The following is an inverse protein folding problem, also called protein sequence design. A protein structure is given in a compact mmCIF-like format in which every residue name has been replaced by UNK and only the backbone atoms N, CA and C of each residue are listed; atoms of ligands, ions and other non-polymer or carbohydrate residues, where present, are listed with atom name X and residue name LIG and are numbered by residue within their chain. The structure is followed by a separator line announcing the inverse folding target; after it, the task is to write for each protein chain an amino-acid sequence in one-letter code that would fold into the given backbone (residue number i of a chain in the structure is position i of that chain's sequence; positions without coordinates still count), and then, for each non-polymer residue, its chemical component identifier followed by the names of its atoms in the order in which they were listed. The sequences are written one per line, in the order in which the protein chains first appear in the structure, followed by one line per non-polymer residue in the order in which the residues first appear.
data_IF_239391623342
#
_entry.id   IF_239391623342
#
_cell.length_a   1.000
_cell.length_b   1.000
_cell.length_c   1.000
_cell.angle_alpha   90.00
_cell.angle_beta   90.00
_cell.angle_gamma   90.00
#
_symmetry.space_group_name_H-M   'P 1'
#
loop_
_entity.id
_entity.type
_entity.pdbx_description
1 polymer ?
#
# COMPACT_ATOMS: atom_id res chain seq x y z
N UNK A 1 -13.26 -21.94 -5.85
CA UNK A 1 -12.69 -22.59 -4.52
C UNK A 1 -11.78 -21.66 -3.83
N UNK A 2 -12.38 -21.71 -2.30
CA UNK A 2 -10.99 -20.40 -1.65
C UNK A 2 -10.18 -21.56 -1.17
N UNK A 3 -8.95 -21.15 -0.91
CA UNK A 3 -7.97 -21.75 0.16
C UNK A 3 -8.26 -21.32 1.58
N UNK A 4 -8.66 -22.60 2.32
CA UNK A 4 -8.81 -22.06 4.04
C UNK A 4 -7.32 -22.16 4.37
N UNK A 5 -6.30 -21.99 4.26
CA UNK A 5 -4.78 -22.13 5.02
C UNK A 5 -4.78 -20.28 4.78
N UNK A 6 -5.18 -19.59 3.49
CA UNK A 6 -5.06 -18.43 3.48
C UNK A 6 -5.84 -17.21 3.77
N UNK A 7 -7.38 -18.31 3.78
CA UNK A 7 -8.30 -17.36 4.71
C UNK A 7 -7.72 -17.10 6.36
N UNK A 8 -7.15 -18.28 6.84
CA UNK A 8 -7.06 -17.98 8.17
C UNK A 8 -5.90 -17.27 8.69
N UNK A 9 -4.80 -17.09 7.59
CA UNK A 9 -3.54 -16.22 7.66
C UNK A 9 -4.20 -14.73 7.51
N UNK A 10 -4.85 -14.36 6.63
CA UNK A 10 -5.45 -12.94 6.38
C UNK A 10 -7.02 -12.73 7.03
N UNK A 11 -7.26 -13.48 8.23
CA UNK A 11 -8.34 -13.30 8.80
C UNK A 11 -9.79 -12.66 7.66
N UNK A 12 -9.35 -13.78 7.00
CA UNK A 12 -10.58 -12.98 6.06
C UNK A 12 -12.26 -14.13 6.39
N UNK A 13 -12.99 -13.82 6.59
CA UNK A 13 -14.76 -14.29 6.54
C UNK A 13 -15.32 -14.30 5.10
N UNK A 14 -16.11 -15.69 5.35
CA UNK A 14 -16.91 -15.85 3.63
C UNK A 14 -18.00 -14.46 3.51
N UNK A 15 -18.66 -13.91 5.00
CA UNK A 15 -19.31 -13.01 4.53
C UNK A 15 -18.87 -11.34 4.33
N UNK A 16 -17.32 -10.98 4.78
CA UNK A 16 -16.99 -9.86 4.00
C UNK A 16 -16.61 -10.03 2.67
N UNK A 17 -16.14 -11.50 1.92
CA UNK A 17 -15.62 -11.57 0.41
C UNK A 17 -17.34 -11.45 -0.35
N UNK A 18 -18.15 -11.93 0.47
CA UNK A 18 -19.46 -11.85 -0.57
C UNK A 18 -19.68 -10.02 -0.55
N UNK A 19 -19.75 -9.19 0.73
CA UNK A 19 -20.29 -8.19 0.26
C UNK A 19 -19.24 -7.43 -0.43
N UNK A 20 -18.14 -7.74 -0.34
CA UNK A 20 -16.86 -6.86 -1.45
C UNK A 20 -16.97 -7.07 -3.10
N UNK A 21 -18.12 -8.61 -3.21
CA UNK A 21 -18.58 -8.83 -4.32
C UNK A 21 -19.34 -8.04 -4.83
N UNK A 22 -20.38 -8.27 -4.23
CA UNK A 22 -21.66 -7.43 -4.34
C UNK A 22 -21.58 -5.88 -4.11
N UNK A 23 -20.91 -5.16 -4.01
CA UNK A 23 -20.09 -3.89 -3.87
C UNK A 23 -19.40 -3.25 -5.29
N UNK A 24 -18.41 -4.55 -5.80
CA UNK A 24 -17.91 -4.36 -7.07
C UNK A 24 -18.98 -4.38 -7.91
N UNK A 25 -19.48 -5.27 -8.16
CA UNK A 25 -20.50 -5.75 -9.07
C UNK A 25 -21.98 -5.65 -8.60
N UNK A 26 -22.39 -4.48 -7.85
CA UNK A 26 -23.79 -4.68 -8.00
C UNK A 26 -24.76 -5.49 -7.71
N UNK A 27 -25.85 -5.63 -7.77
CA UNK A 27 -27.46 -6.15 -7.85
C UNK A 27 -27.70 -7.38 -9.23
N UNK A 28 -26.75 -7.21 -10.28
CA UNK A 28 -26.49 -7.91 -11.33
C UNK A 28 -25.94 -9.30 -10.81
N UNK A 29 -25.14 -9.49 -9.55
CA UNK A 29 -24.35 -10.36 -9.36
C UNK A 29 -25.40 -11.10 -8.08
N UNK A 30 -25.67 -12.36 -8.22
CA UNK A 30 -26.22 -13.28 -6.95
C UNK A 30 -25.33 -13.92 -6.45
N UNK A 31 -24.62 -13.73 -5.07
CA UNK A 31 -23.67 -14.74 -4.73
C UNK A 31 -24.08 -14.96 -3.56
N UNK A 32 -24.23 -16.60 -4.10
CA UNK A 32 -24.10 -18.26 -3.06
C UNK A 32 -22.99 -18.54 -2.31
N UNK A 33 -22.51 -18.30 -0.50
CA UNK A 33 -21.64 -19.18 -0.53
C UNK A 33 -21.76 -20.14 0.32
N UNK A 34 -20.84 -20.77 0.74
CA UNK A 34 -21.06 -21.82 1.36
C UNK A 34 -20.69 -21.37 2.94
N UNK A 35 -21.18 -21.52 4.29
CA UNK A 35 -20.36 -21.11 6.19
C UNK A 35 -18.92 -22.12 5.90
N UNK A 36 -18.79 -20.74 6.68
CA UNK A 36 -17.03 -21.00 7.05
C UNK A 36 -16.66 -22.22 7.99
N UNK A 37 -17.19 -23.31 8.28
CA UNK A 37 -17.22 -24.68 9.05
C UNK A 37 -17.28 -25.34 7.80
N UNK A 38 -17.64 -25.28 6.83
CA UNK A 38 -17.87 -26.22 5.28
C UNK A 38 -16.45 -26.70 5.25
N UNK A 39 -16.39 -28.39 4.98
CA UNK A 39 -15.19 -28.68 4.46
C UNK A 39 -14.54 -27.71 3.29
N UNK A 40 -15.46 -27.63 2.52
CA UNK A 40 -14.98 -26.84 0.99
C UNK A 40 -15.40 -25.41 1.03
N UNK A 41 -14.34 -24.47 1.02
CA UNK A 41 -15.01 -22.74 0.97
C UNK A 41 -15.69 -22.90 -0.79
N UNK A 42 -16.81 -22.80 -1.28
CA UNK A 42 -17.41 -22.57 -2.20
C UNK A 42 -18.18 -20.90 -2.83
N UNK A 43 -17.63 -20.58 -3.52
CA UNK A 43 -18.89 -19.50 -3.84
C UNK A 43 -19.08 -19.78 -5.03
N UNK A 44 -20.86 -19.43 -5.15
CA UNK A 44 -21.23 -19.75 -6.34
C UNK A 44 -22.10 -18.44 -7.07
N UNK A 45 -21.28 -17.97 -7.96
CA UNK A 45 -22.11 -16.72 -8.78
C UNK A 45 -23.08 -16.70 -9.99
N UNK A 46 -24.24 -16.14 -9.65
CA UNK A 46 -25.15 -16.60 -10.75
C UNK A 46 -25.43 -14.30 -11.55
N UNK A 47 -25.51 -14.87 -12.68
CA UNK A 47 -26.14 -13.81 -13.27
C UNK A 47 -27.35 -13.30 -13.12
N UNK A 48 -27.89 -12.23 -12.53
CA UNK A 48 -29.40 -12.12 -12.12
C UNK A 48 -29.79 -11.35 -13.87
N UNK A 49 -30.31 -11.95 -14.33
CA UNK A 49 -31.42 -11.45 -15.68
C UNK A 49 -32.62 -10.86 -14.58
N UNK A 50 -32.10 -9.59 -15.30
CA UNK A 50 -33.72 -8.80 -15.26
C UNK A 50 -34.19 -9.27 -15.96
N UNK A 51 -35.32 -9.56 -15.75
CA UNK A 51 -36.25 -10.19 -16.98
C UNK A 51 -37.38 -8.82 -16.72
N UNK A 52 -37.67 -7.77 -17.51
CA UNK A 52 -38.46 -6.40 -17.50
C UNK A 52 -38.55 -6.76 -19.10
N UNK A 53 -39.27 -6.63 -19.95
CA UNK A 53 -39.93 -5.75 -20.23
C UNK A 53 -40.07 -4.67 -21.03
N UNK A 54 -39.09 -5.11 -22.15
CA UNK A 54 -39.37 -3.75 -23.34
C UNK A 54 -39.02 -4.35 -24.95
N UNK A 55 -40.56 -4.75 -25.36
CA UNK A 55 -40.33 -5.23 -26.92
C UNK A 55 -39.82 -4.51 -27.94
N UNK A 56 -38.93 -4.23 -28.75
CA UNK A 56 -38.33 -3.28 -29.74
C UNK A 56 -37.23 -2.28 -29.13
N UNK A 57 -36.10 -3.14 -29.37
CA UNK A 57 -34.94 -2.56 -30.34
C UNK A 57 -33.70 -3.19 -30.47
N UNK A 58 -33.65 -3.46 -31.78
CA UNK A 58 -32.38 -4.02 -31.97
C UNK A 58 -31.34 -4.73 -31.81
N UNK A 59 -31.00 -5.70 -32.24
CA UNK A 59 -29.37 -6.80 -32.30
C UNK A 59 -28.33 -6.15 -31.79
N UNK A 60 -27.82 -5.68 -31.04
CA UNK A 60 -26.49 -5.42 -30.67
C UNK A 60 -26.13 -6.43 -29.92
N UNK A 61 -25.32 -7.14 -30.74
CA UNK A 61 -24.57 -8.70 -30.15
C UNK A 61 -24.88 -8.41 -28.62
N UNK A 62 -25.56 -9.48 -28.28
CA UNK A 62 -25.67 -9.81 -26.83
C UNK A 62 -24.19 -11.15 -26.66
N UNK A 63 -23.28 -10.01 -26.23
CA UNK A 63 -22.45 -11.08 -26.11
C UNK A 63 -22.34 -12.17 -25.26
N UNK A 64 -22.00 -13.29 -25.78
CA UNK A 64 -22.35 -14.54 -25.31
C UNK A 64 -21.88 -15.23 -24.19
N UNK A 65 -23.19 -15.62 -23.50
CA UNK A 65 -23.29 -15.57 -21.88
C UNK A 65 -21.62 -16.16 -21.49
N UNK A 66 -21.10 -17.27 -22.31
CA UNK A 66 -20.05 -17.96 -21.66
C UNK A 66 -18.25 -16.42 -21.81
N UNK A 67 -18.55 -15.65 -23.19
CA UNK A 67 -17.21 -14.57 -22.89
C UNK A 67 -17.83 -13.89 -22.15
N UNK A 68 -18.99 -13.40 -21.60
CA UNK A 68 -19.12 -12.47 -20.42
C UNK A 68 -18.90 -13.31 -19.00
N UNK A 69 -19.13 -14.11 -19.31
CA UNK A 69 -18.82 -15.18 -17.34
C UNK A 69 -17.21 -14.94 -17.67
N UNK A 70 -16.62 -15.29 -18.40
CA UNK A 70 -14.78 -15.11 -18.62
C UNK A 70 -14.76 -14.01 -18.41
N UNK A 71 -15.13 -12.78 -18.65
CA UNK A 71 -14.62 -11.59 -18.56
C UNK A 71 -15.06 -11.17 -17.16
N UNK A 72 -16.09 -11.60 -16.59
CA UNK A 72 -16.34 -11.04 -14.89
C UNK A 72 -15.26 -11.84 -14.03
N UNK A 73 -14.69 -13.57 -14.61
CA UNK A 73 -13.70 -14.33 -14.08
C UNK A 73 -12.76 -13.16 -13.92
N UNK A 74 -12.07 -12.56 -15.29
CA UNK A 74 -10.81 -12.33 -15.13
C UNK A 74 -10.74 -10.60 -14.25
N UNK A 75 -11.88 -10.04 -14.63
CA UNK A 75 -12.05 -8.53 -14.50
C UNK A 75 -12.17 -8.86 -12.50
N UNK A 76 -13.06 -10.14 -11.97
CA UNK A 76 -12.99 -10.25 -10.54
C UNK A 76 -11.63 -10.10 -9.81
N UNK A 77 -10.55 -11.18 -10.77
CA UNK A 77 -9.55 -11.93 -10.12
C UNK A 77 -7.93 -10.51 -10.38
N UNK A 78 -8.37 -9.62 -10.95
CA UNK A 78 -7.53 -8.43 -11.08
C UNK A 78 -7.97 -7.55 -10.21
N UNK A 79 -9.04 -6.55 -10.44
CA UNK A 79 -9.17 -5.86 -9.75
C UNK A 79 -10.03 -5.57 -8.63
N UNK A 80 -10.88 -6.55 -8.52
CA UNK A 80 -11.54 -6.99 -6.67
C UNK A 80 -10.62 -6.83 -5.56
N UNK A 81 -10.33 -5.96 -4.83
CA UNK A 81 -9.43 -5.50 -3.81
C UNK A 81 -10.04 -5.98 -2.48
N UNK A 82 -9.75 -6.95 -1.71
CA UNK A 82 -10.60 -7.31 -0.83
C UNK A 82 -9.72 -6.58 0.52
N UNK A 83 -8.88 -6.40 0.38
CA UNK A 83 -8.69 -5.95 1.88
C UNK A 83 -6.86 -5.03 1.30
N UNK A 84 -6.39 -4.09 2.27
CA UNK A 84 -5.41 -3.29 2.07
C UNK A 84 -5.19 -2.15 0.92
N UNK A 85 -4.30 -1.90 0.41
CA UNK A 85 -4.04 -0.36 -0.39
C UNK A 85 -3.39 -0.81 -1.78
N UNK A 86 -3.66 -1.28 -2.61
CA UNK A 86 -3.23 -1.97 -3.76
C UNK A 86 -1.82 -1.19 -4.43
N UNK A 87 -1.66 -0.10 -3.72
CA UNK A 87 0.36 0.28 -4.52
C UNK A 87 1.08 -0.23 -3.55
N UNK A 88 0.75 -1.03 -2.58
CA UNK A 88 1.64 -1.91 -1.69
C UNK A 88 1.29 -3.40 -1.70
N UNK A 89 2.40 -3.87 -2.37
CA UNK A 89 2.75 -5.49 -2.87
C UNK A 89 2.60 -6.25 -1.89
N UNK A 90 3.54 -6.20 -0.71
CA UNK A 90 4.02 -7.00 0.74
C UNK A 90 4.04 -5.81 1.53
N UNK A 91 3.87 -6.51 2.98
CA UNK A 91 4.51 -6.47 4.07
C UNK A 91 5.07 -7.01 4.99
N UNK A 92 6.20 -6.28 5.26
CA UNK A 92 7.18 -7.30 6.18
C UNK A 92 7.04 -7.51 8.12
N UNK A 93 6.66 -7.63 8.85
CA UNK A 93 6.73 -7.24 10.28
C UNK A 93 8.26 -8.67 10.96
N UNK A 94 8.72 -7.36 11.78
CA UNK A 94 10.21 -7.75 12.44
C UNK A 94 10.10 -6.59 13.53
N UNK A 95 11.14 -7.09 14.51
CA UNK A 95 11.66 -6.49 15.43
C UNK A 95 13.05 -5.89 14.99
N UNK A 96 12.85 -4.61 15.50
CA UNK A 96 14.81 -3.94 15.06
C UNK A 96 15.98 -4.69 15.94
N UNK A 97 16.61 -4.48 15.21
CA UNK A 97 17.87 -5.14 16.32
C UNK A 97 18.97 -4.14 16.45
N UNK A 98 18.83 -3.34 15.59
CA UNK A 98 19.83 -2.15 15.83
C UNK A 98 19.37 -0.90 16.52
N UNK A 99 20.09 -0.36 17.43
CA UNK A 99 19.76 0.59 18.10
C UNK A 99 18.89 1.58 17.48
N UNK A 100 19.45 1.99 16.37
CA UNK A 100 18.85 3.15 14.94
C UNK A 100 17.50 2.97 15.20
N UNK A 101 16.91 1.86 15.01
CA UNK A 101 15.40 1.83 14.21
C UNK A 101 15.01 1.52 15.94
N UNK A 102 15.48 1.23 17.31
CA UNK A 102 14.70 1.26 18.41
C UNK A 102 14.25 2.58 18.79
N UNK A 103 13.21 2.60 19.25
CA UNK A 103 12.39 4.00 20.05
C UNK A 103 13.28 4.02 21.41
N UNK A 104 13.86 5.33 20.88
CA UNK A 104 14.67 5.71 22.85
C UNK A 104 13.35 6.64 23.59
N UNK A 105 12.95 6.31 24.75
CA UNK A 105 12.55 7.12 25.86
C UNK A 105 13.20 7.45 26.79
N UNK A 106 13.14 8.28 27.51
CA UNK A 106 13.57 8.80 28.73
C UNK A 106 12.65 8.60 29.97
N UNK A 107 13.63 7.55 30.59
CA UNK A 107 12.85 7.10 32.34
C UNK A 107 12.43 8.30 33.18
N UNK A 108 11.37 8.25 33.78
CA UNK A 108 11.39 8.82 35.17
C UNK A 108 12.46 9.28 35.82
N UNK A 109 13.45 8.31 35.78
CA UNK A 109 14.99 8.46 36.77
C UNK A 109 15.93 9.28 35.85
N UNK A 110 15.13 9.63 34.58
CA UNK A 110 16.21 10.68 33.79
C UNK A 110 17.08 9.73 33.08
N UNK A 111 17.29 8.57 33.01
CA UNK A 111 18.05 7.83 32.28
C UNK A 111 17.49 7.48 30.47
N UNK A 112 17.98 6.83 29.56
CA UNK A 112 17.68 6.79 28.37
C UNK A 112 17.27 5.09 28.39
N UNK A 113 16.01 4.65 27.73
CA UNK A 113 15.40 3.31 27.76
C UNK A 113 15.33 2.98 25.94
N UNK A 114 16.31 2.39 25.16
CA UNK A 114 15.95 1.80 23.86
C UNK A 114 15.05 0.74 24.39
N UNK A 115 13.44 1.02 23.38
CA UNK A 115 12.35 -0.07 23.01
C UNK A 115 12.44 -0.74 21.87
N UNK A 116 12.02 -1.75 22.31
CA UNK A 116 12.13 -2.46 20.47
C UNK A 116 10.48 -2.84 20.14
N UNK A 117 10.24 -1.91 19.32
CA UNK A 117 8.56 -1.97 18.86
C UNK A 117 8.57 -2.83 17.62
N UNK A 118 7.19 -3.42 17.45
CA UNK A 118 7.45 -3.89 16.25
C UNK A 118 7.59 -3.07 14.83
N UNK A 119 8.01 -3.22 13.93
CA UNK A 119 8.13 -2.14 12.64
C UNK A 119 7.38 -3.42 11.46
N UNK A 120 6.93 -2.41 10.46
CA UNK A 120 6.20 -2.98 9.45
C UNK A 120 6.82 -1.87 8.23
N UNK A 121 7.61 -3.00 7.24
CA UNK A 121 8.06 -2.56 6.13
C UNK A 121 7.51 -2.97 5.22
N UNK A 122 6.67 -1.85 4.09
CA UNK A 122 6.20 -1.95 2.72
C UNK A 122 7.22 -1.83 1.68
N UNK A 123 6.87 -3.07 0.47
CA UNK A 123 7.26 -2.81 -0.94
C UNK A 123 5.90 -2.46 -1.85
N UNK A 124 6.02 -1.16 -2.20
CA UNK A 124 5.11 -0.34 -2.78
C UNK A 124 5.17 1.12 -2.03
N UNK A 125 4.07 2.45 -2.25
CA UNK A 125 4.45 3.80 -2.01
C UNK A 125 3.02 3.96 -2.29
N UNK A 126 2.75 4.28 -0.79
CA UNK A 126 1.12 5.00 -0.81
C UNK A 126 1.21 5.67 0.72
N UNK A 127 2.06 6.09 1.02
CA UNK A 127 2.53 6.88 2.10
C UNK A 127 1.21 7.81 2.58
N UNK A 128 0.64 8.86 2.06
CA UNK A 128 -0.48 9.50 2.61
C UNK A 128 -1.79 8.70 2.72
N UNK A 129 -2.22 7.61 2.31
CA UNK A 129 -2.71 6.40 2.58
C UNK A 129 -2.23 5.81 4.06
N UNK A 130 -1.52 5.16 3.85
CA UNK A 130 -0.75 4.33 5.28
C UNK A 130 -0.54 5.57 6.26
N UNK A 131 -0.44 6.82 6.11
CA UNK A 131 -0.27 7.90 6.98
C UNK A 131 -2.08 7.76 7.85
N UNK A 132 -3.10 7.79 7.00
CA UNK A 132 -4.72 7.67 7.67
C UNK A 132 -5.06 6.64 8.04
N UNK A 133 -4.73 6.03 8.13
CA UNK A 133 -4.51 4.70 8.56
C UNK A 133 -4.50 4.22 10.41
N UNK A 134 -5.51 3.58 10.99
CA UNK A 134 -5.34 3.85 12.21
C UNK A 134 -4.22 3.00 13.04
N UNK A 135 -4.08 3.44 14.42
CA UNK A 135 -2.97 2.78 14.54
C UNK A 135 -1.73 2.76 14.11
N UNK A 136 -1.25 3.39 13.11
CA UNK A 136 0.02 4.00 12.91
C UNK A 136 0.56 5.18 13.33
N UNK A 137 1.52 5.18 13.39
CA UNK A 137 2.57 6.61 13.84
C UNK A 137 2.84 7.43 12.79
N UNK A 138 2.04 8.60 12.53
CA UNK A 138 2.48 9.46 11.61
C UNK A 138 3.52 10.13 11.95
N UNK A 139 3.95 10.21 13.14
CA UNK A 139 5.66 11.08 13.04
C UNK A 139 6.56 10.12 12.92
N UNK A 140 6.82 9.01 13.27
CA UNK A 140 8.39 8.35 12.77
C UNK A 140 7.98 7.58 11.57
N UNK A 141 7.10 7.19 11.09
CA UNK A 141 6.67 6.39 9.52
C UNK A 141 7.61 7.66 8.37
N UNK A 142 8.39 6.94 8.03
CA UNK A 142 9.13 7.80 6.69
C UNK A 142 9.28 6.36 5.60
N UNK A 143 9.22 7.14 4.19
CA UNK A 143 9.07 6.61 2.68
C UNK A 143 10.89 6.93 2.45
N UNK A 144 11.34 6.07 1.48
CA UNK A 144 12.08 6.20 0.69
C UNK A 144 12.20 6.47 -0.57
N UNK A 145 10.90 7.05 -1.09
CA UNK A 145 10.62 7.63 -2.15
C UNK A 145 10.63 9.34 -1.97
N UNK A 146 11.44 9.44 -2.91
CA UNK A 146 11.25 11.11 -2.45
C UNK A 146 10.40 12.34 -2.94
N UNK A 147 9.80 11.28 -4.37
CA UNK A 147 8.99 12.18 -4.95
C UNK A 147 7.80 12.20 -4.26
N UNK A 148 7.30 11.04 -3.85
CA UNK A 148 6.21 10.72 -2.84
C UNK A 148 6.10 12.00 -1.67
N UNK A 149 7.54 11.67 -1.11
CA UNK A 149 7.58 12.66 0.17
C UNK A 149 7.39 14.04 0.13
N UNK A 150 7.71 14.51 -1.46
CA UNK A 150 7.64 15.71 -1.84
C UNK A 150 6.35 15.94 -2.34
N UNK A 151 5.37 15.29 -2.76
CA UNK A 151 3.95 15.71 -2.86
C UNK A 151 3.23 15.48 -1.20
N UNK A 152 3.06 14.72 -0.47
CA UNK A 152 2.39 14.67 0.60
C UNK A 152 3.29 15.73 1.54
N UNK A 153 4.31 15.57 1.87
CA UNK A 153 4.97 16.10 2.98
C UNK A 153 5.44 18.10 2.69
N UNK A 154 6.11 17.95 1.39
CA UNK A 154 6.39 19.07 0.78
C UNK A 154 8.25 18.92 0.91
N UNK A 155 8.77 20.17 0.62
CA UNK A 155 9.86 20.15 0.29
C UNK A 155 11.26 20.37 1.26
N UNK A 156 10.76 20.53 2.60
CA UNK A 156 11.44 20.59 3.93
C UNK A 156 11.71 18.96 4.57
N UNK A 157 10.77 18.41 3.99
CA UNK A 157 10.62 17.13 4.36
C UNK A 157 11.42 16.37 3.44
N UNK A 158 11.78 16.40 1.97
CA UNK A 158 12.49 16.49 1.09
C UNK A 158 13.79 16.55 1.47
N UNK A 159 14.45 17.70 1.60
CA UNK A 159 15.31 18.22 2.22
C UNK A 159 16.24 17.30 3.36
N UNK A 160 15.68 17.00 4.13
CA UNK A 160 15.97 15.92 5.58
C UNK A 160 16.12 14.87 5.10
N UNK A 161 15.09 14.21 4.13
CA UNK A 161 14.35 12.82 3.60
C UNK A 161 16.18 12.36 2.78
N UNK A 162 16.53 13.32 1.62
CA UNK A 162 17.62 13.01 1.01
C UNK A 162 18.83 12.78 1.56
N UNK A 163 18.91 13.80 3.40
CA UNK A 163 20.13 13.67 4.08
C UNK A 163 20.30 12.68 4.85
N UNK A 164 19.07 12.21 5.44
CA UNK A 164 18.68 10.66 6.12
C UNK A 164 19.39 9.68 4.78
N UNK A 165 19.02 9.88 3.54
CA UNK A 165 19.10 8.50 2.86
C UNK A 165 20.64 8.58 2.48
N UNK A 166 21.58 9.94 1.76
CA UNK A 166 22.49 9.64 1.83
C UNK A 166 23.21 9.06 2.91
N UNK A 167 23.15 9.70 4.15
CA UNK A 167 23.56 9.32 5.57
C UNK A 167 23.88 7.71 5.71
N UNK A 168 22.62 7.26 5.21
CA UNK A 168 22.48 6.34 5.45
C UNK A 168 23.14 4.76 4.33
N UNK A 169 23.24 5.29 3.40
CA UNK A 169 24.39 4.35 1.96
C UNK A 169 26.00 4.76 2.91
N UNK A 170 26.24 6.02 3.20
CA UNK A 170 27.64 6.28 3.05
C UNK A 170 27.93 5.66 4.71
N UNK A 171 26.77 5.39 5.68
CA UNK A 171 27.30 4.54 6.73
C UNK A 171 27.33 3.22 7.21
N UNK A 172 26.60 2.98 5.72
CA UNK A 172 26.70 1.60 5.59
C UNK A 172 28.16 0.87 5.37
N UNK A 173 28.44 1.50 4.34
CA UNK A 173 29.75 1.34 3.62
C UNK A 173 31.17 1.65 4.85
N UNK A 174 30.64 2.18 6.32
CA UNK A 174 31.48 2.61 6.76
C UNK A 174 32.71 3.56 7.14
N UNK A 175 32.31 4.59 5.45
CA UNK A 175 32.77 6.18 5.11
C UNK A 175 32.09 7.35 6.49
N UNK A 176 33.20 7.85 6.31
CA UNK A 176 32.47 9.33 7.02
C UNK A 176 32.39 10.47 5.79
N UNK A 177 31.79 10.78 6.05
CA UNK A 177 31.62 12.41 5.49
C UNK A 177 30.60 13.65 6.26
N UNK A 178 31.19 14.65 6.39
CA UNK A 178 31.01 15.72 6.86
C UNK A 178 29.68 15.77 6.72
N UNK A 179 28.59 16.33 7.97
CA UNK A 179 27.62 16.90 7.72
C UNK A 179 27.52 17.82 6.96
N UNK A 180 28.40 19.20 7.12
CA UNK A 180 28.12 20.12 6.11
C UNK A 180 28.26 19.89 4.67
N UNK A 181 28.87 18.93 3.93
CA UNK A 181 28.61 18.77 3.04
C UNK A 181 27.56 18.05 2.26
N UNK A 182 27.10 16.92 2.98
CA UNK A 182 25.77 16.32 2.84
C UNK A 182 24.74 17.64 2.90
N UNK A 183 24.72 18.34 3.95
CA UNK A 183 23.63 19.64 4.28
C UNK A 183 23.62 20.04 2.94
N UNK A 184 25.12 21.07 2.89
CA UNK A 184 25.24 21.73 1.32
C UNK A 184 24.42 20.72 -0.36
N UNK A 185 24.98 20.02 0.24
CA UNK A 185 24.11 19.48 -1.21
C UNK A 185 22.56 19.05 -1.29
N UNK A 186 21.82 19.02 0.06
CA UNK A 186 20.31 18.91 0.09
C UNK A 186 19.88 20.28 -0.28
N UNK A 187 20.36 20.88 0.50
CA UNK A 187 20.37 22.63 0.21
C UNK A 187 20.42 23.04 -1.28
N UNK A 188 21.24 22.47 -2.33
CA UNK A 188 21.47 22.68 -3.50
C UNK A 188 20.03 22.40 -4.59
N UNK A 189 20.25 21.12 -3.74
CA UNK A 189 18.96 20.11 -4.36
C UNK A 189 17.67 20.96 -4.16
N UNK A 190 17.35 21.49 -3.14
CA UNK A 190 15.86 22.29 -2.62
C UNK A 190 16.07 23.41 -3.22
N UNK A 191 16.71 24.38 -3.09
CA UNK A 191 16.99 25.94 -3.05
C UNK A 191 15.88 26.29 -3.78
N UNK A 192 15.62 26.08 -5.00
CA UNK A 192 14.44 26.02 -5.94
C UNK A 192 13.25 26.16 -5.43
N UNK A 193 12.55 25.86 -4.52
CA UNK A 193 11.48 25.43 -3.95
C UNK A 193 11.01 23.84 -4.67
N UNK A 194 11.57 23.64 -5.71
CA UNK A 194 11.16 22.03 -6.50
C UNK A 194 12.55 21.16 -6.29
N UNK A 195 12.13 19.99 -6.36
CA UNK A 195 13.50 19.06 -6.38
C UNK A 195 14.20 19.27 -7.83
N UNK A 196 15.13 19.19 -7.55
CA UNK A 196 16.46 19.31 -8.89
C UNK A 196 17.42 18.29 -8.59
N UNK A 197 17.13 18.12 -10.19
CA UNK A 197 18.18 17.08 -10.61
C UNK A 197 19.51 17.15 -10.16
N UNK A 198 20.83 16.47 -9.55
CA UNK A 198 22.07 17.13 -10.21
C UNK A 198 22.81 15.81 -11.60
N UNK A 199 22.22 16.50 -12.50
CA UNK A 199 22.46 15.92 -13.86
C UNK A 199 22.60 17.28 -14.73
N UNK A 200 23.21 16.88 -16.09
CA UNK A 200 23.55 18.24 -17.16
C UNK A 200 21.97 18.22 -17.27
N UNK A 201 20.64 18.24 -17.19
CA UNK A 201 19.96 18.21 -17.51
C UNK A 201 18.92 19.24 -16.12
N UNK A 202 19.16 19.38 -15.14
CA UNK A 202 18.38 19.70 -13.99
C UNK A 202 19.55 21.09 -13.84
N UNK A 203 20.73 21.37 -13.87
CA UNK A 203 21.39 22.20 -13.81
C UNK A 203 21.39 23.46 -14.44
N UNK A 204 20.69 23.14 -16.28
CA UNK A 204 20.93 24.32 -16.46
C UNK A 204 19.46 24.50 -16.53
N UNK A 205 18.30 24.16 -15.57
CA UNK A 205 17.43 25.18 -15.45
C UNK A 205 17.62 25.99 -14.04
#
# INVERSE_FOLDING_TARGET
ELDRKRMTDKKLTMEQIADKIHQGFGDDLNVIYTDDNADKLVFRLRITNQDDKGADEEQIDKMEDDVFLRCIESNMLSDLTLQGITSICKVYMHKPQTDDKKRTIITPEGGFKSIADWLLETDGTALLKVLSEQHIDPVRTTSNDICEIFEVLGIEAVRKSIEREMNNVISFDGSYVNYRHLALLCDVMTAKGHLMAITRHGINR
#
